data_IF_841104718187
#
_entry.id   IF_841104718187
#
_cell.length_a   1.000
_cell.length_b   1.000
_cell.length_c   1.000
_cell.angle_alpha   90.00
_cell.angle_beta   90.00
_cell.angle_gamma   90.00
#
_symmetry.space_group_name_H-M   'P 1'
#
loop_
_entity.id
_entity.type
_entity.pdbx_description
1 polymer ?
#
# COMPACT_ATOMS: atom_id res chain seq x y z
N UNK A 1 14.89 -16.42 -0.33
CA UNK A 1 14.08 -16.24 0.03
C UNK A 1 13.64 -14.85 -0.32
N UNK A 2 11.96 -14.81 -0.74
CA UNK A 2 12.03 -13.29 -0.82
C UNK A 2 10.64 -12.80 -0.18
N UNK A 3 10.70 -11.10 0.13
CA UNK A 3 9.17 -11.07 0.69
C UNK A 3 9.69 -9.18 0.51
N UNK A 4 7.79 -9.02 0.90
CA UNK A 4 8.16 -7.25 0.78
C UNK A 4 7.72 -6.66 1.60
N UNK A 5 7.80 -5.18 2.15
CA UNK A 5 7.33 -4.24 2.80
C UNK A 5 7.11 -2.78 2.49
N UNK A 6 5.72 -2.54 2.87
CA UNK A 6 5.75 -0.84 2.75
C UNK A 6 6.40 -0.24 3.74
N UNK A 7 7.43 0.56 3.48
CA UNK A 7 8.20 1.47 4.39
C UNK A 7 7.34 2.43 4.89
N UNK A 8 7.48 2.14 6.74
CA UNK A 8 6.97 2.69 7.26
C UNK A 8 7.61 4.27 8.18
N UNK A 9 8.89 4.17 8.10
CA UNK A 9 9.90 5.20 7.94
C UNK A 9 10.88 4.70 9.34
N UNK A 10 10.70 3.54 8.92
CA UNK A 10 11.54 3.12 10.17
C UNK A 10 12.83 3.28 9.99
N UNK A 11 13.29 3.41 8.91
CA UNK A 11 15.12 3.22 8.41
C UNK A 11 15.16 1.76 8.03
N UNK A 12 14.48 1.10 7.22
CA UNK A 12 15.75 -0.27 6.80
C UNK A 12 16.46 -0.13 5.73
N UNK A 13 17.60 -1.16 6.18
CA UNK A 13 18.61 -0.62 5.03
C UNK A 13 18.22 -0.94 3.53
N UNK A 14 18.66 0.40 2.83
CA UNK A 14 18.08 0.09 1.38
C UNK A 14 19.70 0.45 0.54
N UNK A 15 20.93 0.38 1.20
CA UNK A 15 21.79 0.03 0.14
C UNK A 15 22.93 -0.78 1.36
N UNK A 16 22.82 -1.43 2.29
CA UNK A 16 23.46 -2.52 2.88
C UNK A 16 22.66 -3.55 3.17
N UNK A 17 22.98 -4.62 3.38
CA UNK A 17 22.74 -6.09 4.25
C UNK A 17 22.40 -5.82 5.48
N UNK A 18 21.35 -6.38 5.91
CA UNK A 18 21.33 -6.21 7.40
C UNK A 18 20.50 -7.60 7.80
N UNK A 19 20.29 -8.34 9.24
CA UNK A 19 20.25 -9.63 9.62
C UNK A 19 18.44 -9.44 9.52
N UNK A 20 17.98 -10.70 9.36
CA UNK A 20 16.27 -10.52 9.37
C UNK A 20 15.96 -10.31 10.96
N UNK A 21 16.37 -10.83 11.80
CA UNK A 21 15.80 -10.54 13.10
C UNK A 21 15.41 -9.08 13.09
N UNK A 22 16.92 -8.23 13.00
CA UNK A 22 16.81 -6.77 13.14
C UNK A 22 15.06 -5.89 12.21
N UNK A 23 14.56 -6.77 11.65
CA UNK A 23 13.05 -6.24 11.11
C UNK A 23 12.05 -6.05 11.89
N UNK A 24 12.39 -6.76 13.45
CA UNK A 24 11.48 -6.67 14.52
C UNK A 24 11.50 -4.82 15.17
N UNK A 25 13.02 -4.40 14.84
CA UNK A 25 12.89 -3.31 15.55
C UNK A 25 12.64 -1.66 14.31
N UNK A 26 11.88 -2.34 12.85
CA UNK A 26 11.13 -1.69 12.07
C UNK A 26 10.11 -1.99 11.66
N UNK A 27 9.53 -2.26 12.78
CA UNK A 27 8.00 -2.81 12.72
C UNK A 27 7.24 -3.83 12.38
N UNK A 28 8.21 -4.89 11.42
CA UNK A 28 7.49 -6.27 11.06
C UNK A 28 7.01 -6.84 12.74
N UNK A 29 6.12 -7.14 13.14
CA UNK A 29 5.79 -8.05 13.80
C UNK A 29 6.82 -9.48 13.56
N UNK A 30 7.27 -9.78 15.19
CA UNK A 30 8.25 -10.94 15.57
C UNK A 30 7.54 -12.44 14.85
N UNK A 31 5.95 -12.71 15.15
CA UNK A 31 5.50 -13.59 14.41
C UNK A 31 5.58 -13.92 12.89
N UNK A 32 6.11 -12.53 12.56
CA UNK A 32 6.10 -12.75 10.91
C UNK A 32 7.69 -12.76 10.49
N UNK A 33 8.71 -12.08 11.41
CA UNK A 33 10.15 -12.22 11.29
C UNK A 33 10.75 -13.76 12.24
N UNK A 34 9.54 -14.19 12.43
CA UNK A 34 9.63 -16.15 13.00
C UNK A 34 9.32 -16.90 11.60
N UNK A 35 8.37 -16.47 11.23
CA UNK A 35 7.92 -17.41 10.08
C UNK A 35 9.00 -17.01 8.48
N UNK A 36 8.86 -15.90 8.50
CA UNK A 36 10.05 -15.82 7.24
C UNK A 36 11.44 -16.09 8.14
N UNK A 37 11.93 -16.54 8.81
CA UNK A 37 13.66 -17.03 9.38
C UNK A 37 12.61 -19.01 8.87
N UNK A 38 11.92 -18.87 9.19
CA UNK A 38 11.20 -20.59 8.70
C UNK A 38 11.33 -21.50 7.21
N UNK A 39 11.64 -19.90 6.39
CA UNK A 39 10.86 -20.02 4.99
C UNK A 39 10.08 -20.41 4.64
N UNK A 40 8.83 -19.67 5.32
CA UNK A 40 7.44 -20.04 5.39
C UNK A 40 7.22 -18.54 5.08
N UNK A 41 6.37 -17.93 3.69
CA UNK A 41 5.51 -16.83 3.27
C UNK A 41 4.43 -16.54 4.56
N UNK A 42 4.43 -15.22 5.11
CA UNK A 42 3.45 -14.82 6.09
C UNK A 42 2.18 -14.89 5.57
N UNK A 43 1.15 -15.76 6.49
CA UNK A 43 0.20 -16.12 6.04
C UNK A 43 -1.25 -14.76 5.94
N UNK A 44 -0.90 -13.63 4.72
CA UNK A 44 -2.00 -13.11 4.93
C UNK A 44 -3.20 -13.62 5.03
N UNK A 45 -4.45 -13.53 5.90
CA UNK A 45 -5.53 -13.97 6.21
C UNK A 45 -6.27 -13.65 5.15
N UNK A 46 -6.88 -14.83 4.31
CA UNK A 46 -7.66 -14.58 3.48
C UNK A 46 -9.15 -13.47 3.84
N UNK A 47 -9.04 -12.39 3.72
CA UNK A 47 -10.83 -11.45 4.20
C UNK A 47 -11.72 -11.96 3.14
N UNK A 48 -12.81 -12.65 4.22
CA UNK A 48 -14.11 -13.47 3.73
C UNK A 48 -15.06 -11.95 3.29
N UNK A 49 -15.19 -11.84 1.63
CA UNK A 49 -16.08 -11.00 1.41
C UNK A 49 -17.14 -11.14 1.78
N UNK A 50 -17.72 -9.85 2.77
CA UNK A 50 -19.42 -10.22 3.09
C UNK A 50 -19.93 -9.55 1.74
N UNK A 51 -21.41 -9.64 1.66
CA UNK A 51 -21.87 -9.35 0.68
C UNK A 51 -22.95 -8.90 1.24
N UNK A 52 -23.05 -7.70 1.28
CA UNK A 52 -24.34 -6.68 1.04
C UNK A 52 -24.23 -5.52 0.21
N UNK A 53 -25.63 -5.34 -0.39
CA UNK A 53 -25.64 -4.18 -1.62
C UNK A 53 -25.11 -3.38 -2.01
N UNK A 54 -24.39 -3.29 -3.03
CA UNK A 54 -23.18 -2.77 -3.38
C UNK A 54 -23.22 -1.63 -4.72
N UNK A 55 -23.26 -0.50 -4.53
CA UNK A 55 -22.94 0.46 -5.22
C UNK A 55 -21.69 1.16 -5.31
N UNK A 56 -21.55 2.05 -6.49
CA UNK A 56 -19.90 2.20 -6.86
C UNK A 56 -19.77 3.39 -5.39
N UNK A 57 -20.59 3.94 -4.75
CA UNK A 57 -20.56 5.16 -3.63
C UNK A 57 -20.50 4.24 -2.56
N UNK A 58 -20.55 3.49 -2.30
CA UNK A 58 -20.78 2.09 -0.94
C UNK A 58 -19.28 2.32 -0.61
N UNK A 59 -19.25 3.35 1.05
CA UNK A 59 -18.11 2.91 1.85
C UNK A 59 -17.83 1.81 2.66
N UNK A 60 -16.31 0.97 2.18
CA UNK A 60 -16.28 0.00 2.20
C UNK A 60 -14.96 0.17 3.24
N UNK A 61 -14.23 0.86 3.45
CA UNK A 61 -13.37 1.13 4.89
C UNK A 61 -13.23 3.03 4.93
N UNK A 62 -12.66 2.81 6.17
CA UNK A 62 -12.47 3.93 6.98
C UNK A 62 -11.20 4.14 7.99
N UNK A 63 -10.32 5.35 7.52
CA UNK A 63 -9.12 5.22 8.41
C UNK A 63 -8.82 6.39 8.34
N UNK A 64 -7.99 6.94 9.70
CA UNK A 64 -6.86 8.25 9.62
C UNK A 64 -5.42 8.38 8.83
N UNK A 65 -5.52 9.43 8.15
CA UNK A 65 -4.17 9.47 7.45
C UNK A 65 -3.12 9.78 8.20
N UNK A 66 -1.89 10.33 7.85
CA UNK A 66 -0.49 10.35 8.37
C UNK A 66 -0.77 11.72 9.59
N UNK A 67 -1.33 12.58 8.58
CA UNK A 67 -1.61 13.88 9.58
C UNK A 67 -3.13 14.14 10.24
N UNK A 68 -3.81 13.00 10.19
CA UNK A 68 -5.06 13.02 11.41
C UNK A 68 -6.23 13.04 10.46
N UNK A 69 -6.51 13.34 9.24
CA UNK A 69 -7.77 13.56 8.06
C UNK A 69 -8.42 12.24 7.96
N UNK A 70 -9.57 12.16 7.67
CA UNK A 70 -10.53 11.16 7.81
C UNK A 70 -10.28 10.32 6.10
N UNK A 71 -9.90 9.22 5.73
CA UNK A 71 -9.66 8.99 4.09
C UNK A 71 -10.91 8.03 4.60
N UNK A 72 -11.60 7.71 3.61
CA UNK A 72 -12.71 6.87 2.65
C UNK A 72 -12.51 5.88 1.92
N UNK A 73 -12.73 4.88 1.87
CA UNK A 73 -12.42 3.72 0.83
C UNK A 73 -13.88 3.42 0.53
N UNK A 74 -14.13 3.91 -0.83
CA UNK A 74 -15.66 3.36 -1.52
C UNK A 74 -15.21 2.61 -2.47
N UNK A 75 -16.12 1.80 -2.77
CA UNK A 75 -16.25 0.64 -3.35
C UNK A 75 -15.87 0.59 -5.06
N UNK A 76 -16.15 1.85 -5.30
CA UNK A 76 -16.21 2.32 -6.89
C UNK A 76 -16.48 1.03 -7.83
N UNK A 77 -15.97 1.67 -8.98
CA UNK A 77 -16.09 1.11 -10.04
C UNK A 77 -15.28 0.90 -10.89
N UNK A 78 -14.70 0.05 -12.02
CA UNK A 78 -13.75 -0.04 -12.95
C UNK A 78 -14.20 -0.25 -14.36
N UNK A 79 -14.19 0.53 -15.52
CA UNK A 79 -14.98 -0.09 -17.15
C UNK A 79 -13.04 -0.38 -18.02
N UNK A 80 -12.81 -1.23 -17.94
CA UNK A 80 -11.64 -1.68 -18.73
C UNK A 80 -12.22 -1.33 -20.53
N UNK A 81 -12.98 -0.79 -20.95
CA UNK A 81 -13.35 -0.15 -22.15
C UNK A 81 -12.79 1.50 -22.23
N UNK A 82 -13.17 2.11 -21.73
CA UNK A 82 -12.78 3.01 -21.88
C UNK A 82 -11.92 4.07 -20.29
N UNK A 83 -11.49 2.60 -20.00
CA UNK A 83 -10.02 2.99 -18.70
C UNK A 83 -10.41 4.03 -18.08
N UNK A 84 -11.57 3.82 -17.47
CA UNK A 84 -12.36 5.11 -16.22
C UNK A 84 -13.13 4.15 -15.12
N UNK A 85 -13.02 5.12 -13.99
CA UNK A 85 -13.83 4.54 -12.61
C UNK A 85 -12.85 4.75 -11.71
N UNK A 86 -12.93 4.79 -10.45
CA UNK A 86 -12.60 5.39 -8.94
C UNK A 86 -12.53 3.70 -8.22
N UNK A 87 -12.02 4.13 -7.11
CA UNK A 87 -12.49 3.38 -5.96
C UNK A 87 -11.29 1.95 -5.79
N UNK A 88 -12.34 1.13 -4.73
CA UNK A 88 -11.91 -0.36 -4.81
C UNK A 88 -11.29 -0.97 -6.24
N UNK A 89 -12.62 -0.74 -6.68
CA UNK A 89 -12.74 -1.49 -7.49
C UNK A 89 -11.46 -1.46 -8.74
N UNK A 90 -11.85 -0.09 -8.80
CA UNK A 90 -10.46 0.29 -9.82
C UNK A 90 -8.72 -0.11 -9.52
N UNK A 91 -8.59 -0.16 -8.33
CA UNK A 91 -7.24 -0.47 -7.84
C UNK A 91 -7.04 -1.89 -7.42
N UNK A 92 -8.03 -2.82 -7.36
CA UNK A 92 -7.79 -4.46 -7.37
C UNK A 92 -7.45 -5.09 -8.66
N UNK A 93 -8.85 -4.12 -9.72
CA UNK A 93 -8.79 -4.60 -10.93
C UNK A 93 -7.75 -4.08 -12.15
N UNK A 94 -8.15 -2.82 -11.85
CA UNK A 94 -6.35 -2.54 -13.02
C UNK A 94 -5.57 -2.56 -12.23
N UNK A 95 -5.00 -2.36 -11.07
CA UNK A 95 -3.97 -1.81 -10.59
C UNK A 95 -3.29 -2.84 -9.76
N UNK A 96 -3.98 -3.98 -9.37
CA UNK A 96 -3.64 -4.97 -8.94
C UNK A 96 -3.11 -4.41 -7.12
N UNK A 97 -3.90 -3.45 -7.06
CA UNK A 97 -3.32 -3.49 -5.42
C UNK A 97 -4.66 -4.02 -4.06
N UNK A 98 -4.29 -3.29 -3.11
CA UNK A 98 -5.40 -3.40 -1.80
C UNK A 98 -5.94 -2.26 -1.47
N UNK A 99 -6.86 -2.21 -0.48
CA UNK A 99 -6.99 -1.53 0.37
C UNK A 99 -5.98 -1.32 1.57
N UNK A 100 -5.52 -2.08 2.11
CA UNK A 100 -4.23 -2.31 2.83
C UNK A 100 -3.27 -1.24 2.01
N UNK A 101 -2.68 -2.16 1.20
CA UNK A 101 -1.72 -0.93 0.22
C UNK A 101 -2.37 0.59 0.32
N UNK A 102 -3.24 0.91 -0.11
CA UNK A 102 -3.71 2.61 0.01
C UNK A 102 -3.54 2.98 1.22
N UNK A 103 -4.17 1.93 2.23
CA UNK A 103 -4.25 2.13 4.10
C UNK A 103 -2.75 3.07 4.34
N UNK A 104 -1.39 1.88 3.83
CA UNK A 104 -0.36 2.20 4.29
C UNK A 104 0.52 3.21 3.63
N UNK A 105 -0.22 3.68 2.63
CA UNK A 105 0.14 4.50 1.61
C UNK A 105 0.11 6.09 2.18
N UNK A 106 -1.46 5.67 2.67
CA UNK A 106 -1.71 7.42 3.26
C UNK A 106 -1.05 7.48 4.85
N UNK A 107 -0.83 6.46 5.41
CA UNK A 107 -0.80 6.41 7.03
C UNK A 107 1.17 6.40 6.75
N UNK A 108 1.76 6.14 6.11
CA UNK A 108 2.96 6.08 5.98
C UNK A 108 3.54 6.79 4.59
N UNK A 109 3.08 7.57 3.99
CA UNK A 109 3.93 8.39 3.28
C UNK A 109 5.34 8.17 3.50
N UNK A 110 6.25 8.87 2.51
CA UNK A 110 7.56 9.28 2.77
C UNK A 110 7.84 10.51 3.22
N UNK A 111 8.59 10.75 4.32
CA UNK A 111 9.27 12.25 5.24
C UNK A 111 8.80 13.42 3.89
N UNK A 112 8.48 14.60 4.58
CA UNK A 112 8.31 15.63 3.89
C UNK A 112 7.61 15.17 2.87
N UNK A 113 7.78 17.10 2.36
CA UNK A 113 7.01 17.01 0.69
C UNK A 113 6.95 15.67 -0.23
N UNK A 114 8.12 15.04 -0.05
CA UNK A 114 8.18 14.07 -1.17
C UNK A 114 7.09 12.70 -0.73
N UNK A 115 6.79 12.84 0.09
CA UNK A 115 5.27 11.87 0.61
C UNK A 115 3.63 12.38 0.50
N UNK A 116 3.68 13.83 0.60
CA UNK A 116 2.04 14.12 0.42
C UNK A 116 2.64 15.70 -0.25
N UNK A 117 1.33 15.73 -1.50
CA UNK A 117 1.58 16.44 -2.72
C UNK A 117 0.58 17.22 -2.67
N UNK A 118 0.48 18.13 -2.61
CA UNK A 118 -1.13 19.03 -3.38
C UNK A 118 -1.62 18.27 -4.67
N UNK A 119 -2.46 17.70 -5.05
CA UNK A 119 -2.82 17.51 -6.77
C UNK A 119 -3.04 19.14 -7.47
N UNK A 120 -2.24 19.28 -8.34
CA UNK A 120 -2.54 20.77 -9.57
C UNK A 120 -3.84 20.82 -9.76
N UNK A 121 -4.35 22.44 -9.28
CA UNK A 121 -5.52 22.74 -9.86
C UNK A 121 -6.67 21.87 -8.93
N UNK A 122 -6.54 21.02 -7.79
CA UNK A 122 -7.64 20.52 -6.94
C UNK A 122 -6.93 21.05 -5.51
N UNK A 123 -7.58 21.46 -5.25
CA UNK A 123 -7.01 22.37 -3.79
C UNK A 123 -7.05 21.13 -2.45
N UNK A 124 -8.19 20.18 -2.51
CA UNK A 124 -8.82 19.61 -1.27
C UNK A 124 -8.05 17.88 -1.97
N UNK A 125 -7.36 17.74 -2.99
CA UNK A 125 -6.61 16.23 -3.62
C UNK A 125 -5.07 16.54 -3.23
N UNK A 126 -5.16 15.50 -2.79
CA UNK A 126 -3.66 14.70 -2.26
C UNK A 126 -3.02 13.85 -2.46
N UNK A 127 -1.82 13.91 -2.80
CA UNK A 127 -1.25 12.53 -3.34
C UNK A 127 -0.22 12.04 -2.18
N UNK A 128 -0.40 10.70 -1.92
CA UNK A 128 0.41 9.94 -0.96
C UNK A 128 1.51 9.19 -1.94
N UNK A 129 2.51 9.03 -1.19
CA UNK A 129 3.38 8.28 -2.14
C UNK A 129 4.38 7.38 -0.72
N UNK A 130 4.54 6.48 -0.81
CA UNK A 130 5.19 5.24 0.05
C UNK A 130 5.87 4.30 -0.49
N UNK A 131 7.09 3.98 -0.49
CA UNK A 131 8.05 2.87 -1.25
C UNK A 131 7.54 1.82 -0.80
N UNK A 132 7.64 0.39 -1.55
CA UNK A 132 7.47 -0.99 -0.97
C UNK A 132 9.04 -1.39 -1.51
N UNK A 133 9.50 -2.17 -0.73
CA UNK A 133 10.95 -2.49 -0.59
C UNK A 133 10.78 -3.84 -1.17
N UNK A 134 11.48 -4.54 -1.99
CA UNK A 134 11.15 -5.89 -1.56
C UNK A 134 13.13 -6.19 -1.68
N UNK A 135 12.35 -7.30 -0.66
CA UNK A 135 13.90 -7.82 0.21
C UNK A 135 14.03 -9.80 0.06
N UNK A 136 15.41 -9.52 -0.61
CA UNK A 136 16.13 -11.01 -0.40
C UNK A 136 16.96 -11.41 0.53
N UNK A 137 16.42 -12.50 0.96
CA UNK A 137 17.78 -12.92 1.75
C UNK A 137 17.97 -14.10 1.75
N UNK A 138 19.46 -14.53 2.08
CA UNK A 138 20.43 -15.44 1.73
C UNK A 138 20.96 -16.38 3.07
N UNK A 139 21.37 -17.09 3.11
CA UNK A 139 21.85 -18.18 4.37
C UNK A 139 21.03 -18.98 5.45
N UNK A 140 21.17 -19.44 6.20
CA UNK A 140 20.60 -20.04 7.56
C UNK A 140 20.56 -19.62 8.43
N UNK A 141 18.90 -19.93 8.97
CA UNK A 141 18.37 -19.59 10.25
C UNK A 141 19.09 -18.20 10.99
N UNK A 142 19.77 -18.06 11.72
CA UNK A 142 20.52 -16.87 12.79
C UNK A 142 21.11 -15.67 11.88
N UNK A 143 22.09 -16.98 10.91
CA UNK A 143 22.96 -16.26 9.70
C UNK A 143 22.25 -15.48 8.34
N UNK A 144 20.83 -15.36 8.28
CA UNK A 144 20.49 -14.74 7.66
C UNK A 144 20.26 -13.47 7.36
N UNK A 145 20.53 -13.42 6.56
CA UNK A 145 21.43 -11.90 5.57
C UNK A 145 20.17 -11.65 4.80
N UNK A 146 19.62 -9.84 4.53
CA UNK A 146 18.73 -9.59 3.78
C UNK A 146 19.19 -8.42 3.00
N UNK A 147 19.15 -8.15 2.01
CA UNK A 147 19.16 -6.47 1.57
C UNK A 147 17.89 -6.61 0.37
N UNK A 148 17.38 -4.80 0.51
CA UNK A 148 16.78 -4.68 -0.51
C UNK A 148 16.78 -4.86 -2.04
N UNK A 149 16.37 -5.07 -2.76
CA UNK A 149 17.08 -5.61 -3.73
C UNK A 149 16.19 -4.89 -5.20
N UNK A 150 14.70 -4.14 -4.62
CA UNK A 150 13.88 -3.64 -5.82
C UNK A 150 12.73 -2.57 -4.89
N UNK A 151 13.04 -1.20 -5.33
CA UNK A 151 12.07 -0.37 -4.84
C UNK A 151 10.98 0.28 -5.75
N UNK A 152 9.71 0.10 -5.48
CA UNK A 152 8.52 0.66 -5.97
C UNK A 152 7.28 0.69 -5.20
N UNK A 153 7.78 2.54 -5.92
CA UNK A 153 6.54 3.74 -5.46
C UNK A 153 4.90 3.36 -5.40
N UNK A 154 4.44 3.28 -4.50
CA UNK A 154 2.85 3.18 -4.89
C UNK A 154 2.56 4.83 -4.49
N UNK A 155 1.82 5.34 -5.31
CA UNK A 155 0.81 6.54 -4.83
C UNK A 155 -1.12 6.41 -4.89
N UNK A 156 -1.20 6.76 -4.08
CA UNK A 156 -2.60 7.16 -3.82
C UNK A 156 -3.06 8.37 -3.84
N UNK A 157 -3.89 8.87 -4.75
CA UNK A 157 -4.77 9.73 -5.21
C UNK A 157 -6.01 9.99 -3.78
N UNK A 158 -6.12 11.24 -3.17
CA UNK A 158 -7.22 11.22 -2.28
C UNK A 158 -8.12 12.77 -2.46
N UNK A 159 -9.30 12.62 -2.24
CA UNK A 159 -10.13 14.11 -2.24
C UNK A 159 -10.60 14.32 -1.26
N UNK A 160 -10.43 15.33 -0.24
CA UNK A 160 -10.88 15.86 1.28
C UNK A 160 -11.89 16.39 1.26
N UNK A 161 -12.62 17.12 -0.53
CA UNK A 161 -13.22 18.04 -0.59
C UNK A 161 -14.74 17.17 -0.39
N UNK A 162 -15.01 18.26 0.73
CA UNK A 162 -16.78 17.82 1.62
C UNK A 162 -17.27 18.41 0.94
N UNK A 163 -17.67 19.94 0.04
CA UNK A 163 -18.33 20.11 -0.21
C UNK A 163 -18.90 20.18 -1.91
N UNK A 164 -18.59 19.02 -2.61
CA UNK A 164 -19.69 18.55 -4.21
C UNK A 164 -19.92 17.07 -3.41
N UNK A 165 -21.45 16.86 -3.71
CA UNK A 165 -21.88 15.44 -3.42
C UNK A 165 -21.43 14.76 -4.27
N UNK A 166 -21.18 14.78 -5.56
CA UNK A 166 -20.96 13.88 -6.71
C UNK A 166 -19.59 13.63 -7.32
N UNK A 167 -18.20 14.04 -6.69
CA UNK A 167 -17.32 13.82 -6.48
C UNK A 167 -16.37 12.55 -5.97
N UNK A 168 -15.55 11.61 -5.90
CA UNK A 168 -15.82 10.41 -5.09
C UNK A 168 -15.11 10.81 -3.92
N UNK A 169 -16.02 11.35 -2.76
CA UNK A 169 -15.28 11.58 -1.42
C UNK A 169 -14.64 10.00 -1.45
N UNK A 170 -12.95 11.14 -0.75
CA UNK A 170 -11.97 9.74 -0.17
C UNK A 170 -11.10 9.70 -1.32
N UNK A 171 -10.99 8.19 -1.59
CA UNK A 171 -9.62 7.36 -2.09
C UNK A 171 -10.16 7.30 -3.32
N UNK A 172 -9.60 8.41 -4.67
CA UNK A 172 -9.61 8.36 -6.37
C UNK A 172 -9.05 6.86 -6.65
N UNK A 173 -7.81 6.70 -6.37
CA UNK A 173 -7.03 5.94 -6.90
C UNK A 173 -6.17 5.42 -6.25
N UNK A 174 -5.59 4.22 -6.42
CA UNK A 174 -3.79 4.09 -6.33
C UNK A 174 -3.56 3.10 -7.12
N UNK A 175 -2.03 3.27 -7.08
CA UNK A 175 -1.07 2.71 -8.50
C UNK A 175 0.41 2.76 -8.14
N UNK A 176 1.19 1.94 -8.95
CA UNK A 176 2.69 1.65 -8.81
C UNK A 176 2.88 3.24 -9.79
N UNK A 177 4.22 3.82 -9.43
CA UNK A 177 4.32 5.13 -10.40
C UNK A 177 5.79 4.47 -11.20
N UNK A 178 5.66 4.78 -12.30
CA UNK A 178 6.06 3.66 -13.39
C UNK A 178 5.54 2.67 -13.98
N UNK A 179 4.56 2.03 -13.73
CA UNK A 179 3.76 0.75 -13.83
C UNK A 179 2.39 1.08 -14.66
N UNK A 180 2.40 0.53 -16.15
CA UNK A 180 1.51 0.52 -16.57
C UNK A 180 0.41 -0.48 -16.40
N UNK A 181 -0.93 0.10 -15.91
CA UNK A 181 -1.65 -1.03 -15.29
C UNK A 181 -1.56 -1.55 -14.20
N UNK A 182 -0.70 -2.95 -13.88
CA UNK A 182 -1.18 -3.37 -13.11
C UNK A 182 0.10 -3.84 -12.08
N UNK A 183 -0.06 -3.31 -10.78
CA UNK A 183 1.29 -3.40 -10.04
C UNK A 183 1.91 -5.17 -9.70
N UNK A 184 3.29 -4.87 -9.54
CA UNK A 184 4.03 -6.75 -9.49
C UNK A 184 3.32 -7.25 -8.00
N UNK A 185 3.41 -8.53 -7.83
CA UNK A 185 2.00 -8.95 -7.12
C UNK A 185 3.37 -9.06 -5.73
N UNK A 186 4.74 -9.11 -5.82
CA UNK A 186 5.40 -8.29 -4.75
C UNK A 186 4.64 -6.98 -3.61
N UNK A 187 4.32 -5.92 -5.05
CA UNK A 187 3.64 -5.25 -3.77
C UNK A 187 2.69 -5.26 -3.30
N UNK A 188 1.04 -5.77 -3.71
CA UNK A 188 0.66 -6.58 -3.43
C UNK A 188 0.25 -7.36 -1.95
N UNK A 189 1.46 -8.27 -2.23
CA UNK A 189 1.62 -9.48 -1.34
C UNK A 189 2.77 -8.56 0.42
N UNK A 190 2.82 -7.81 0.38
CA UNK A 190 3.81 -6.94 1.20
C UNK A 190 2.91 -7.26 2.60
N UNK A 191 4.17 -7.80 3.51
CA UNK A 191 3.87 -8.89 4.77
C UNK A 191 3.76 -8.07 5.59
N UNK A 192 3.64 -6.47 5.45
CA UNK A 192 2.89 -5.67 6.94
C UNK A 192 1.70 -4.70 6.18
N UNK A 193 0.85 -5.31 5.40
CA UNK A 193 -0.29 -5.26 5.17
C UNK A 193 -1.52 -6.09 5.60
#
# INVERSE_FOLDING_TARGET
MEFSVFDNGSGIPRGSSFRLADLGRHGIPDSAVKQLGEGKAPRTAATKSATTLSGPDTIVGQWKDRDGWTVYMRQGYYDPVRDKGFGLTKIEQKHNLTMKAVRATTQYPRPGAAGKQKFAGYPDTWNYFTDVLHVKCSGWWIFRTCRVDKVQAVRAGVDFNAKIPMLPKGVITAYCEGVQGRCPDWVKNAINI
#
